data_IF_358705071383
#
_entry.id   IF_358705071383
#
_cell.length_a   1.000
_cell.length_b   1.000
_cell.length_c   1.000
_cell.angle_alpha   90.00
_cell.angle_beta   90.00
_cell.angle_gamma   90.00
#
_symmetry.space_group_name_H-M   'P 1'
#
loop_
_entity.id
_entity.type
_entity.pdbx_description
1 polymer ?
#
# COMPACT_ATOMS: atom_id res chain seq x y z
N UNK A 1 3.32 2.01 -12.24
CA UNK A 1 5.04 1.34 -11.21
C UNK A 1 5.25 0.23 -12.94
N UNK A 2 6.28 -0.20 -12.65
CA UNK A 2 6.72 -1.50 -13.87
C UNK A 2 6.91 -2.17 -13.34
N UNK A 3 6.06 -3.53 -13.37
CA UNK A 3 6.73 -4.93 -12.75
C UNK A 3 8.12 -5.01 -13.22
N UNK A 4 9.19 -5.46 -12.09
CA UNK A 4 10.53 -6.07 -12.48
C UNK A 4 10.40 -7.14 -13.46
N UNK A 5 9.74 -8.08 -13.66
CA UNK A 5 10.17 -9.03 -14.40
C UNK A 5 8.70 -9.53 -15.38
N UNK A 6 7.25 -8.63 -15.35
CA UNK A 6 6.34 -8.49 -15.92
C UNK A 6 6.64 -7.11 -17.12
N UNK A 7 6.38 -6.89 -18.47
CA UNK A 7 6.54 -5.76 -18.70
C UNK A 7 4.78 -5.66 -18.83
N UNK A 8 4.09 -5.86 -17.45
CA UNK A 8 2.58 -5.04 -16.78
C UNK A 8 2.69 -3.87 -16.43
N UNK A 9 2.28 -2.71 -16.57
CA UNK A 9 2.20 -1.70 -15.81
C UNK A 9 1.07 -1.66 -14.74
N UNK A 10 1.43 -1.05 -13.37
CA UNK A 10 0.34 -1.56 -12.45
C UNK A 10 0.21 0.19 -12.04
N UNK A 11 -1.01 0.42 -12.07
CA UNK A 11 -1.53 1.74 -11.69
C UNK A 11 -0.60 1.90 -10.20
N UNK A 12 -0.42 3.63 -9.45
CA UNK A 12 0.78 4.02 -8.79
C UNK A 12 -0.47 3.36 -7.31
N UNK A 13 -1.77 3.97 -7.49
CA UNK A 13 -2.92 3.23 -7.02
C UNK A 13 -2.90 1.69 -6.37
N UNK A 14 -2.14 1.05 -7.12
CA UNK A 14 -2.34 -0.48 -7.17
C UNK A 14 -0.88 -0.80 -6.30
N UNK A 15 -0.04 0.00 -5.95
CA UNK A 15 1.10 -0.16 -5.66
C UNK A 15 1.42 -0.39 -4.18
N UNK A 16 1.99 -1.44 -3.46
CA UNK A 16 2.26 -1.83 -1.97
C UNK A 16 0.75 -1.36 -1.18
N UNK A 17 -0.38 -1.89 -1.88
CA UNK A 17 -1.99 -1.29 -1.64
C UNK A 17 -2.79 -3.33 -0.80
N UNK A 18 -1.35 -3.98 -0.78
CA UNK A 18 -1.81 -5.43 -0.07
C UNK A 18 -2.07 -6.40 -0.66
N UNK A 19 -2.37 -6.09 -2.07
CA UNK A 19 -2.30 -6.92 -3.26
C UNK A 19 -1.40 -6.96 -4.39
N UNK A 20 -1.05 -8.38 -4.65
CA UNK A 20 -0.08 -9.14 -5.65
C UNK A 20 -0.53 -8.56 -7.10
N UNK A 21 -0.38 -7.31 -7.81
CA UNK A 21 -0.76 -7.29 -9.11
C UNK A 21 0.53 -7.42 -9.93
N UNK A 22 1.09 -7.31 -9.60
CA UNK A 22 2.53 -7.62 -10.66
C UNK A 22 2.97 -9.61 -10.15
N UNK A 23 3.17 -9.70 -11.73
CA UNK A 23 3.08 -11.34 -11.10
C UNK A 23 4.23 -12.31 -10.56
N UNK A 24 5.53 -10.94 -9.66
CA UNK A 24 6.48 -10.90 -8.99
C UNK A 24 6.21 -10.55 -8.28
N UNK A 25 5.20 -10.04 -7.90
CA UNK A 25 4.78 -8.80 -6.51
C UNK A 25 5.80 -7.95 -6.42
N UNK A 26 6.15 -7.13 -7.22
CA UNK A 26 7.58 -6.29 -6.97
C UNK A 26 6.68 -4.99 -7.04
N UNK A 27 5.45 -4.68 -6.99
CA UNK A 27 4.81 -3.94 -6.35
C UNK A 27 4.34 -3.79 -5.31
N UNK A 28 4.45 -5.05 -4.73
CA UNK A 28 4.46 -5.28 -2.83
C UNK A 28 5.80 -5.01 -2.44
N UNK A 29 7.14 -5.32 -2.67
CA UNK A 29 8.02 -5.86 -2.67
C UNK A 29 9.41 -4.15 -2.32
N UNK A 30 8.84 -3.27 -2.93
CA UNK A 30 9.88 -2.30 -2.33
C UNK A 30 8.97 -1.56 -1.68
N UNK A 31 8.13 -1.36 -0.68
CA UNK A 31 7.25 -0.66 0.33
C UNK A 31 7.60 -0.04 1.16
N UNK A 32 9.06 0.22 1.23
CA UNK A 32 9.92 1.24 2.28
C UNK A 32 9.95 2.33 2.53
N UNK A 33 8.85 3.15 1.29
CA UNK A 33 8.28 4.09 1.43
C UNK A 33 7.54 4.40 0.08
N UNK A 34 6.78 4.22 1.15
CA UNK A 34 4.82 4.70 0.53
C UNK A 34 5.21 5.62 -0.35
N UNK A 35 4.59 5.75 -1.92
CA UNK A 35 5.16 6.53 -2.41
C UNK A 35 4.10 7.38 -3.15
N UNK A 36 4.23 8.87 -3.53
CA UNK A 36 3.28 9.49 -3.50
C UNK A 36 2.06 10.32 -2.14
N UNK A 37 0.85 9.96 -1.84
CA UNK A 37 -0.13 10.25 -0.79
C UNK A 37 -0.27 8.99 0.05
N UNK A 38 0.15 7.80 0.01
CA UNK A 38 -0.04 6.73 0.47
C UNK A 38 0.90 6.80 1.42
N UNK A 39 -0.37 6.27 2.69
CA UNK A 39 0.42 6.01 3.78
C UNK A 39 0.67 4.99 4.33
N UNK A 40 1.93 4.55 5.29
CA UNK A 40 2.55 3.08 5.95
C UNK A 40 1.67 3.03 7.10
N UNK A 41 1.31 1.74 6.87
CA UNK A 41 0.55 1.07 7.77
C UNK A 41 1.59 0.56 9.39
N UNK A 42 1.87 1.73 10.16
CA UNK A 42 2.29 1.79 11.38
C UNK A 42 3.68 0.48 11.07
N UNK A 43 3.73 -0.38 12.19
CA UNK A 43 4.40 -1.35 12.21
C UNK A 43 4.52 -2.52 10.46
N UNK A 44 3.18 -2.39 9.87
CA UNK A 44 3.21 -3.67 9.01
C UNK A 44 4.22 -2.39 7.16
N UNK A 45 4.61 -3.33 6.15
CA UNK A 45 4.55 -3.10 5.38
C UNK A 45 4.00 -2.51 4.51
N UNK A 46 2.97 -2.58 4.51
CA UNK A 46 1.65 -2.30 3.86
C UNK A 46 1.35 -0.88 3.74
N UNK A 47 0.93 -0.32 2.41
CA UNK A 47 1.06 0.94 2.37
C UNK A 47 -0.88 1.16 2.16
N UNK A 48 -1.29 1.69 2.37
CA UNK A 48 -3.00 2.22 2.67
C UNK A 48 -3.34 3.96 1.36
N UNK A 49 -4.06 4.53 1.15
CA UNK A 49 -4.25 5.20 0.56
C UNK A 49 -4.26 6.34 2.02
N UNK A 50 -3.54 7.47 1.69
CA UNK A 50 -3.92 8.67 2.86
C UNK A 50 -5.35 9.38 2.72
N UNK A 51 -6.28 8.54 2.15
CA UNK A 51 -7.79 8.89 2.16
C UNK A 51 -8.34 7.33 3.22
N UNK A 52 -8.04 6.38 3.08
CA UNK A 52 -8.36 5.46 4.10
C UNK A 52 -7.47 5.58 5.22
N UNK A 53 -6.92 6.41 5.66
CA UNK A 53 -6.59 6.46 7.14
C UNK A 53 -7.31 7.34 7.88
N UNK A 54 -8.13 6.73 8.96
CA UNK A 54 -9.33 7.34 9.88
C UNK A 54 -10.62 7.54 8.74
N UNK A 55 -10.69 6.50 8.31
CA UNK A 55 -11.79 6.52 7.00
C UNK A 55 -12.93 5.56 7.40
N UNK A 56 -12.67 5.07 8.84
CA UNK A 56 -13.74 4.02 9.68
C UNK A 56 -13.58 2.11 9.12
N UNK A 57 -12.77 2.45 8.53
CA UNK A 57 -12.43 0.94 7.65
C UNK A 57 -11.11 0.46 8.36
N UNK A 58 -10.60 -0.46 8.89
CA UNK A 58 -9.51 -1.27 8.96
C UNK A 58 -9.06 -2.11 7.94
N UNK A 59 -8.12 -0.94 7.17
CA UNK A 59 -7.28 -1.85 5.82
C UNK A 59 -6.00 -1.63 6.01
N UNK A 60 -5.62 -1.51 7.20
CA UNK A 60 -4.15 -1.76 7.32
C UNK A 60 -4.19 -3.30 8.32
N UNK A 61 -4.09 -4.06 8.52
CA UNK A 61 -3.44 -5.47 8.44
C UNK A 61 -3.47 -5.83 9.83
N UNK A 62 -2.75 -4.21 10.38
CA UNK A 62 -2.60 -4.18 12.08
C UNK A 62 -3.56 -3.19 12.63
N UNK A 63 -4.88 -2.56 11.76
CA UNK A 63 -5.65 -1.85 12.26
C UNK A 63 -5.06 -0.28 12.72
N UNK A 64 -4.02 -0.11 12.40
CA UNK A 64 -2.83 1.50 12.40
C UNK A 64 -3.39 2.57 11.75
N UNK A 65 -4.35 2.60 10.64
CA UNK A 65 -4.78 3.45 10.39
C UNK A 65 -6.02 4.12 10.86
N UNK A 66 -6.62 3.22 11.04
CA UNK A 66 -8.17 3.61 12.33
C UNK A 66 -7.22 3.48 13.90
N UNK A 67 -6.21 4.00 14.39
CA UNK A 67 -5.60 4.23 15.64
C UNK A 67 -5.38 5.55 15.51
N UNK A 68 -5.84 6.31 16.73
CA UNK A 68 -5.26 7.73 17.00
C UNK A 68 -5.84 8.53 15.70
N UNK A 69 -7.17 8.79 15.44
CA UNK A 69 -7.95 9.48 14.62
C UNK A 69 -8.15 10.42 15.99
N UNK A 70 -7.79 12.02 15.37
CA UNK A 70 -8.45 12.90 16.13
C UNK A 70 -8.92 13.89 15.26
#
# INVERSE_FOLDING_TARGET
MKCTTAAQCVKWDRTCDGETHCSDGSDEKNCGVCKGTAWKCGTSRQCIKSSQRCDGNTDCTNGSDEQNCV
#
